data_IF_239172968829
#
_entry.id   IF_239172968829
#
_cell.length_a   1.000
_cell.length_b   1.000
_cell.length_c   1.000
_cell.angle_alpha   90.00
_cell.angle_beta   90.00
_cell.angle_gamma   90.00
#
_symmetry.space_group_name_H-M   'P 1'
#
loop_
_entity.id
_entity.type
_entity.pdbx_description
1 polymer ?
#
# COMPACT_ATOMS: atom_id res chain seq x y z
N UNK A 1 4.94 11.84 -18.46
CA UNK A 1 6.55 12.93 -18.48
C UNK A 1 6.57 13.62 -16.84
N UNK A 2 6.18 14.19 -16.35
CA UNK A 2 6.86 14.75 -15.24
C UNK A 2 7.48 13.81 -14.27
N UNK A 3 6.57 12.83 -13.79
CA UNK A 3 7.14 11.45 -12.85
C UNK A 3 8.34 10.92 -13.43
N UNK A 4 8.06 10.80 -14.96
CA UNK A 4 9.34 10.12 -15.66
C UNK A 4 10.64 10.90 -15.39
N UNK A 5 10.45 11.78 -15.42
CA UNK A 5 12.04 12.99 -15.55
C UNK A 5 12.47 12.64 -14.10
N UNK A 6 11.59 12.75 -12.59
CA UNK A 6 12.37 12.72 -11.43
C UNK A 6 12.53 11.18 -11.23
N UNK A 7 11.62 10.19 -12.13
CA UNK A 7 12.72 8.46 -11.67
C UNK A 7 13.56 8.30 -11.82
N UNK A 8 14.21 8.75 -13.40
CA UNK A 8 15.34 9.01 -13.99
C UNK A 8 16.32 9.86 -13.49
N UNK A 9 15.67 11.41 -13.23
CA UNK A 9 17.06 11.70 -12.52
C UNK A 9 17.47 11.29 -10.69
N UNK A 10 16.42 10.72 -9.94
CA UNK A 10 16.69 10.19 -8.89
C UNK A 10 17.45 8.90 -8.68
N UNK A 11 17.33 7.72 -10.07
CA UNK A 11 17.43 6.71 -9.82
C UNK A 11 19.06 7.18 -10.25
N UNK A 12 19.35 7.80 -11.25
CA UNK A 12 21.19 8.17 -11.55
C UNK A 12 21.55 9.08 -10.21
N UNK A 13 21.28 10.00 -9.93
CA UNK A 13 21.84 10.65 -8.79
C UNK A 13 22.33 9.77 -7.29
N UNK A 14 21.11 9.09 -7.00
CA UNK A 14 21.31 7.85 -5.68
C UNK A 14 22.48 6.89 -6.35
N UNK A 15 22.46 6.40 -7.50
CA UNK A 15 23.50 5.21 -8.77
C UNK A 15 23.41 3.95 -7.35
N UNK A 16 22.64 3.78 -6.93
CA UNK A 16 22.87 2.10 -6.48
C UNK A 16 21.39 1.22 -6.49
N UNK A 17 21.97 -0.36 -6.71
CA UNK A 17 21.43 -1.46 -7.33
C UNK A 17 19.81 -1.73 -6.27
N UNK A 18 20.40 -1.19 -5.20
CA UNK A 18 19.66 -1.82 -3.86
C UNK A 18 18.08 -0.50 -3.67
N UNK A 19 18.58 0.53 -4.79
CA UNK A 19 17.19 1.40 -4.36
C UNK A 19 15.66 1.03 -4.83
N UNK A 20 14.74 1.57 -4.46
CA UNK A 20 13.50 1.83 -5.23
C UNK A 20 12.64 3.12 -5.21
N UNK A 21 12.49 3.40 -6.61
CA UNK A 21 11.51 4.79 -6.33
C UNK A 21 10.46 4.17 -6.39
N UNK A 22 9.96 5.38 -5.62
CA UNK A 22 8.24 5.54 -4.62
C UNK A 22 7.29 6.04 -5.73
N UNK A 23 6.77 4.90 -6.34
CA UNK A 23 5.14 6.47 -7.28
C UNK A 23 3.89 5.67 -6.76
N UNK A 24 3.05 6.81 -6.85
CA UNK A 24 1.89 6.51 -6.52
C UNK A 24 1.28 5.40 -7.30
N UNK A 25 0.39 4.41 -7.04
CA UNK A 25 -0.56 3.53 -8.05
C UNK A 25 -1.99 4.38 -8.41
N UNK A 26 -1.99 5.63 -9.00
CA UNK A 26 -2.61 6.46 -9.64
C UNK A 26 -3.16 5.52 -10.72
N UNK A 27 -4.31 6.40 -11.58
CA UNK A 27 -4.33 6.06 -12.57
C UNK A 27 -3.15 6.38 -13.82
N UNK A 28 -3.08 8.07 -13.40
CA UNK A 28 -1.88 8.63 -13.95
C UNK A 28 -0.16 8.25 -13.85
N UNK A 29 -0.32 7.16 -12.58
CA UNK A 29 1.06 6.73 -12.17
C UNK A 29 1.06 5.45 -13.01
N UNK A 30 0.42 5.04 -12.86
CA UNK A 30 0.68 3.50 -13.29
C UNK A 30 1.22 3.58 -14.68
N UNK A 31 0.98 4.42 -15.96
CA UNK A 31 1.74 4.36 -17.11
C UNK A 31 3.32 4.85 -17.12
N UNK A 32 3.74 5.94 -16.05
CA UNK A 32 4.85 5.71 -15.42
C UNK A 32 5.49 4.28 -14.68
N UNK A 33 4.98 3.94 -13.83
CA UNK A 33 5.59 2.66 -13.37
C UNK A 33 5.62 1.81 -14.55
N UNK A 34 5.03 1.56 -15.32
CA UNK A 34 5.03 0.85 -16.48
C UNK A 34 6.05 1.07 -17.32
N UNK A 35 6.70 2.53 -17.44
CA UNK A 35 7.52 2.97 -18.18
C UNK A 35 9.21 2.62 -17.56
N UNK A 36 9.16 3.69 -16.56
CA UNK A 36 10.28 3.30 -15.57
C UNK A 36 10.54 1.39 -15.03
N UNK A 37 9.76 0.85 -15.01
CA UNK A 37 10.10 -0.87 -14.87
C UNK A 37 10.89 -0.94 -16.34
N UNK A 38 10.00 -0.97 -17.66
CA UNK A 38 10.70 -1.11 -18.73
C UNK A 38 12.08 -0.70 -19.12
N UNK A 39 12.00 0.71 -18.65
CA UNK A 39 13.69 0.88 -18.32
C UNK A 39 15.01 0.49 -17.38
N UNK A 40 13.92 -0.60 -16.64
CA UNK A 40 14.70 -1.54 -15.38
C UNK A 40 15.31 -1.05 -14.70
N UNK A 41 14.43 0.10 -13.97
CA UNK A 41 14.39 0.77 -12.83
C UNK A 41 13.16 -0.33 -11.49
N UNK A 42 13.91 -0.29 -10.19
CA UNK A 42 13.17 -0.69 -9.16
C UNK A 42 12.06 0.23 -8.78
N UNK A 43 11.12 -0.18 -8.60
CA UNK A 43 10.06 0.34 -8.31
C UNK A 43 8.55 -0.01 -6.81
N UNK A 44 9.18 0.69 -6.30
CA UNK A 44 8.27 0.48 -5.10
C UNK A 44 6.48 1.25 -5.04
N UNK A 45 5.63 0.59 -5.33
CA UNK A 45 4.25 1.96 -5.66
C UNK A 45 3.23 1.58 -4.86
N UNK A 46 2.90 2.84 -4.23
CA UNK A 46 2.84 3.16 -3.30
C UNK A 46 0.92 3.52 -3.39
N UNK A 47 0.04 3.88 -2.59
CA UNK A 47 -1.35 4.50 -2.42
C UNK A 47 -1.98 3.85 -3.30
N UNK A 48 -1.42 1.87 -2.83
CA UNK A 48 -2.70 1.60 -3.44
C UNK A 48 -3.90 0.53 -2.17
N UNK A 49 -5.06 1.09 -2.79
CA UNK A 49 -5.91 0.89 -0.97
C UNK A 49 -6.99 0.00 -2.18
N UNK A 50 -7.65 -0.52 -3.43
CA UNK A 50 -8.06 -1.04 -3.59
C UNK A 50 -7.43 -2.31 -4.16
N UNK A 51 -8.38 -3.67 -4.48
CA UNK A 51 -7.86 -4.91 -5.23
C UNK A 51 -8.06 -4.45 -6.65
N UNK A 52 -8.95 -3.66 -7.47
CA UNK A 52 -8.68 -3.19 -8.76
C UNK A 52 -7.26 -2.51 -9.23
N UNK A 53 -6.72 -1.33 -8.05
CA UNK A 53 -5.43 -1.10 -8.48
C UNK A 53 -4.32 -2.10 -8.53
N UNK A 54 -4.57 -2.56 -7.25
CA UNK A 54 -3.58 -3.54 -7.09
C UNK A 54 -3.22 -4.72 -8.54
N UNK A 55 -4.77 -5.22 -9.19
CA UNK A 55 -4.62 -6.04 -10.53
C UNK A 55 -3.74 -4.87 -11.22
N UNK A 56 -4.06 -3.82 -11.88
CA UNK A 56 -3.44 -3.25 -12.59
C UNK A 56 -2.01 -2.83 -12.30
N UNK A 57 -1.33 -3.21 -11.16
CA UNK A 57 -0.32 -2.62 -10.90
C UNK A 57 0.68 -3.74 -11.03
N UNK A 58 0.29 -4.75 -10.46
CA UNK A 58 0.97 -6.18 -10.88
C UNK A 58 0.92 -6.65 -12.61
N UNK A 59 -0.13 -6.19 -13.73
CA UNK A 59 -0.16 -6.34 -14.87
C UNK A 59 0.54 -5.62 -15.34
N UNK A 60 0.70 -3.89 -15.11
CA UNK A 60 1.72 -2.86 -15.46
C UNK A 60 3.20 -4.13 -15.10
N UNK A 61 3.73 -4.41 -14.12
CA UNK A 61 4.90 -5.24 -13.09
C UNK A 61 5.01 -6.20 -14.47
N UNK A 62 4.23 -6.88 -14.88
CA UNK A 62 4.32 -8.50 -15.89
C UNK A 62 4.60 -7.40 -17.47
N UNK A 63 4.05 -6.64 -17.72
CA UNK A 63 4.04 -6.03 -19.61
C UNK A 63 5.57 -5.80 -19.35
N UNK A 64 5.68 -4.96 -17.95
CA UNK A 64 7.24 -4.47 -17.97
C UNK A 64 8.44 -5.45 -18.37
N UNK A 65 8.42 -6.94 -17.73
CA UNK A 65 9.28 -7.68 -17.84
C UNK A 65 8.98 -8.77 -18.87
N UNK A 66 8.32 -8.31 -19.80
CA UNK A 66 8.13 -9.00 -21.16
C UNK A 66 8.42 -7.67 -22.21
N UNK A 67 8.12 -6.58 -21.82
CA UNK A 67 9.04 -6.04 -23.09
C UNK A 67 10.40 -5.90 -23.33
N UNK A 68 10.65 -6.04 -21.74
CA UNK A 68 12.72 -6.26 -21.15
C UNK A 68 13.08 -7.51 -22.00
N UNK A 69 12.34 -8.74 -21.58
CA UNK A 69 12.96 -10.24 -22.13
C UNK A 69 12.42 -9.86 -23.20
N UNK A 70 11.93 -9.17 -24.18
CA UNK A 70 11.22 -9.33 -25.66
C UNK A 70 12.44 -8.39 -26.35
N UNK A 71 13.16 -6.87 -25.94
CA UNK A 71 14.10 -6.67 -25.98
C UNK A 71 15.59 -7.21 -25.85
N UNK A 72 15.90 -8.18 -25.43
CA UNK A 72 16.94 -9.36 -24.63
C UNK A 72 17.63 -8.79 -23.35
N UNK A 73 16.82 -7.63 -22.48
CA UNK A 73 17.32 -7.30 -21.86
C UNK A 73 17.09 -8.15 -20.26
N UNK A 74 18.10 -7.59 -19.58
CA UNK A 74 18.30 -8.35 -17.89
C UNK A 74 17.27 -8.08 -17.26
N UNK A 75 16.55 -8.88 -16.54
CA UNK A 75 15.15 -8.83 -15.46
C UNK A 75 15.56 -9.58 -14.06
N UNK A 76 16.60 -10.27 -14.47
CA UNK A 76 16.95 -11.43 -12.86
C UNK A 76 17.83 -10.50 -11.78
N UNK A 77 17.59 -9.41 -11.33
CA UNK A 77 17.89 -8.10 -10.76
C UNK A 77 17.04 -7.27 -10.61
N UNK A 78 15.71 -7.48 -11.12
CA UNK A 78 14.71 -6.60 -10.72
C UNK A 78 13.91 -6.72 -9.55
N UNK A 79 13.55 -5.34 -8.81
CA UNK A 79 12.81 -5.99 -7.50
C UNK A 79 11.76 -4.61 -7.77
N UNK A 80 10.25 -5.47 -7.39
CA UNK A 80 9.27 -4.20 -7.27
C UNK A 80 8.86 -4.55 -5.62
N UNK A 81 7.93 -3.77 -5.30
CA UNK A 81 7.05 -4.04 -3.88
C UNK A 81 5.36 -3.12 -4.88
N UNK A 82 4.52 -3.99 -4.37
CA UNK A 82 3.05 -3.39 -4.39
C UNK A 82 2.77 -2.68 -3.03
N UNK A 83 2.97 -1.55 -2.25
CA UNK A 83 2.76 -1.03 -1.28
C UNK A 83 1.10 -0.60 -1.10
N UNK A 84 0.54 -1.42 -0.66
CA UNK A 84 -0.91 -1.63 -0.08
C UNK A 84 -1.42 -1.15 1.39
N UNK A 85 -2.09 -0.08 1.22
CA UNK A 85 -2.68 0.70 2.73
C UNK A 85 -3.69 -0.32 3.51
N UNK A 86 -3.05 -0.54 4.76
CA UNK A 86 -4.16 -1.17 5.27
C UNK A 86 -4.88 -0.54 6.59
N UNK A 87 -4.14 0.29 7.46
CA UNK A 87 -5.17 0.75 8.88
C UNK A 87 -5.88 1.94 8.49
N UNK A 88 -5.72 2.85 7.58
CA UNK A 88 -6.64 3.85 6.47
C UNK A 88 -7.61 3.16 6.44
N UNK A 89 -7.81 1.75 5.81
CA UNK A 89 -9.13 1.50 5.61
C UNK A 89 -10.20 1.32 7.43
N UNK A 90 -9.73 0.87 7.54
CA UNK A 90 -10.09 0.52 9.11
C UNK A 90 -10.55 2.19 9.32
N UNK A 91 -9.68 2.81 9.86
CA UNK A 91 -9.83 4.59 10.29
C UNK A 91 -10.82 5.04 9.24
N UNK A 92 -11.45 4.74 7.94
CA UNK A 92 -12.07 5.26 7.65
C UNK A 92 -13.43 4.53 7.22
N UNK A 93 -13.35 3.26 7.79
CA UNK A 93 -14.89 2.45 7.55
C UNK A 93 -15.14 2.48 8.86
N UNK A 94 -14.61 2.49 10.03
CA UNK A 94 -14.60 2.31 11.74
C UNK A 94 -15.50 3.86 11.80
N UNK A 95 -14.97 4.84 11.08
CA UNK A 95 -15.64 6.15 11.30
C UNK A 95 -17.19 6.11 10.32
N UNK A 96 -17.15 5.74 9.24
CA UNK A 96 -18.50 5.39 8.95
C UNK A 96 -19.60 4.37 9.66
N UNK A 97 -19.02 3.90 9.99
CA UNK A 97 -19.80 2.50 11.25
C UNK A 97 -20.36 3.28 12.32
N UNK A 98 -19.36 4.27 12.69
CA UNK A 98 -19.87 5.20 13.87
C UNK A 98 -21.13 6.04 13.49
N UNK A 99 -20.57 6.63 12.87
CA UNK A 99 -21.74 7.60 12.88
C UNK A 99 -23.25 6.97 12.27
N UNK A 100 -23.26 5.88 11.49
CA UNK A 100 -24.12 5.05 11.18
C UNK A 100 -24.86 4.27 12.63
N UNK A 101 -23.73 4.09 13.62
CA UNK A 101 -24.36 3.88 15.06
C UNK A 101 -24.98 4.78 15.64
N UNK A 102 -24.60 6.13 15.22
CA UNK A 102 -25.05 7.10 16.61
C UNK A 102 -26.21 7.71 15.71
N UNK A 103 -27.02 7.23 14.40
CA UNK A 103 -27.98 7.40 13.64
C UNK A 103 -29.16 6.86 14.20
N UNK A 104 -29.00 5.20 14.31
CA UNK A 104 -30.01 4.43 14.93
C UNK A 104 -30.47 4.17 16.44
N UNK A 105 -31.39 4.30 16.53
CA UNK A 105 -32.08 4.07 18.20
C UNK A 105 -31.90 2.51 18.56
N UNK A 106 -32.22 1.48 17.10
CA UNK A 106 -31.97 -0.05 17.22
C UNK A 106 -31.01 -0.49 17.97
N UNK A 107 -31.11 -1.31 19.11
CA UNK A 107 -29.77 -1.82 20.04
C UNK A 107 -29.30 -3.48 19.30
N UNK A 108 -30.12 -3.73 18.48
CA UNK A 108 -29.40 -4.78 17.38
C UNK A 108 -28.76 -4.42 16.16
N UNK A 109 -29.53 -3.39 15.76
CA UNK A 109 -28.36 -2.56 14.59
C UNK A 109 -27.32 -2.10 14.89
N UNK A 110 -27.69 -1.33 16.03
CA UNK A 110 -26.20 -0.90 16.63
C UNK A 110 -25.03 -1.98 16.92
N UNK A 111 -25.45 -3.14 17.59
CA UNK A 111 -24.51 -4.11 17.56
C UNK A 111 -23.86 -4.82 16.68
N UNK A 112 -25.11 -4.74 15.42
CA UNK A 112 -24.76 -5.35 13.72
C UNK A 112 -23.89 -4.77 13.13
N UNK A 113 -23.52 -2.91 13.72
CA UNK A 113 -22.65 -2.19 13.13
C UNK A 113 -21.43 -2.15 14.06
N UNK A 114 -21.06 -2.26 14.65
CA UNK A 114 -20.15 -2.41 15.69
C UNK A 114 -19.32 -4.11 15.73
N UNK A 115 -20.14 -4.94 15.21
CA UNK A 115 -19.40 -6.18 15.09
C UNK A 115 -18.81 -5.82 13.83
N UNK A 116 -18.46 -4.93 12.87
CA UNK A 116 -17.71 -4.76 11.31
C UNK A 116 -16.86 -3.91 11.64
N UNK A 117 -16.77 -3.07 13.19
CA UNK A 117 -15.54 -2.28 12.95
C UNK A 117 -14.24 -3.52 13.30
N UNK A 118 -12.87 -2.56 12.88
CA UNK A 118 -11.95 -3.30 12.67
C UNK A 118 -11.35 -4.67 11.59
N UNK A 119 -12.59 -4.90 11.00
CA UNK A 119 -12.38 -5.86 9.73
C UNK A 119 -12.43 -5.54 8.51
N UNK A 120 -12.45 -4.39 7.80
CA UNK A 120 -12.29 -4.05 6.40
C UNK A 120 -10.93 -4.27 6.08
N UNK A 121 -9.90 -3.93 6.93
CA UNK A 121 -8.72 -3.35 6.17
C UNK A 121 -7.84 -5.29 6.22
N UNK A 122 -8.13 -5.60 7.03
CA UNK A 122 -7.44 -7.09 6.92
C UNK A 122 -8.47 -7.76 5.71
N UNK A 123 -9.61 -8.12 5.97
CA UNK A 123 -10.31 -8.83 4.85
C UNK A 123 -9.69 -8.15 3.29
N UNK A 124 -9.55 -6.64 3.30
CA UNK A 124 -8.75 -6.05 2.22
C UNK A 124 -7.72 -6.65 1.57
N UNK A 125 -6.52 -6.89 2.34
CA UNK A 125 -5.51 -7.60 2.41
C UNK A 125 -5.57 -8.96 1.96
N UNK A 126 -6.18 -9.30 2.98
CA UNK A 126 -6.17 -11.42 2.61
C UNK A 126 -6.83 -11.36 0.57
N UNK A 127 -7.61 -10.53 0.85
CA UNK A 127 -8.13 -10.80 -0.98
C UNK A 127 -7.33 -10.46 -1.73
N UNK A 128 -6.62 -9.04 -1.73
CA UNK A 128 -5.31 -8.94 -2.35
C UNK A 128 -3.71 -9.97 -2.40
N UNK A 129 -4.01 -10.65 -1.53
CA UNK A 129 -2.94 -11.87 -1.11
C UNK A 129 -3.38 -12.79 -2.32
N UNK A 130 -4.74 -13.15 -2.26
CA UNK A 130 -5.59 -13.87 -3.01
C UNK A 130 -4.90 -13.63 -4.62
N UNK A 131 -5.48 -12.49 -4.79
CA UNK A 131 -4.90 -12.24 -6.00
C UNK A 131 -3.33 -12.38 -6.34
N UNK A 132 -2.54 -11.93 -5.59
CA UNK A 132 -1.75 -12.27 -5.72
C UNK A 132 -0.98 -13.33 -6.10
N UNK A 133 -1.50 -14.67 -5.08
CA UNK A 133 -1.29 -16.14 -5.71
C UNK A 133 -2.10 -16.51 -7.33
N UNK A 134 -2.92 -15.91 -7.46
CA UNK A 134 -3.37 -16.38 -8.54
C UNK A 134 -3.13 -15.48 -9.79
N UNK A 135 -1.97 -14.34 -9.99
CA UNK A 135 -1.51 -13.50 -10.78
C UNK A 135 -0.25 -14.27 -10.68
N UNK A 136 0.42 -14.24 -9.71
CA UNK A 136 1.85 -14.79 -10.12
C UNK A 136 2.31 -16.15 -10.44
N UNK A 137 0.91 -17.19 -9.98
CA UNK A 137 1.29 -18.19 -10.20
C UNK A 137 0.33 -19.11 -11.87
N UNK A 138 0.58 -17.91 -12.58
CA UNK A 138 0.50 -18.09 -13.96
C UNK A 138 1.48 -18.53 -15.21
N UNK A 139 1.22 -19.42 -16.18
CA UNK A 139 1.81 -20.16 -17.19
C UNK A 139 2.67 -18.99 -17.77
N UNK A 140 1.82 -17.66 -17.91
CA UNK A 140 2.95 -16.29 -17.96
C UNK A 140 3.29 -15.73 -17.16
N UNK A 141 3.53 -16.09 -16.14
CA UNK A 141 4.55 -15.36 -14.69
C UNK A 141 5.72 -16.27 -14.88
N UNK A 142 5.22 -17.72 -14.61
CA UNK A 142 5.96 -18.86 -14.39
C UNK A 142 7.19 -18.91 -15.79
N UNK A 143 6.93 -18.25 -16.83
CA UNK A 143 8.04 -18.10 -18.40
C UNK A 143 8.82 -17.33 -17.64
N UNK A 144 8.60 -16.17 -17.40
CA UNK A 144 9.28 -14.94 -16.55
C UNK A 144 10.30 -15.34 -15.44
N UNK A 145 9.33 -15.73 -14.52
CA UNK A 145 10.23 -16.82 -13.41
C UNK A 145 11.43 -17.82 -13.89
N UNK A 146 11.44 -18.37 -14.84
CA UNK A 146 12.44 -19.20 -15.53
C UNK A 146 13.65 -18.29 -15.82
N UNK A 147 13.47 -17.28 -16.48
CA UNK A 147 14.46 -16.27 -17.01
C UNK A 147 14.97 -15.46 -15.36
N UNK A 148 14.80 -15.66 -14.52
CA UNK A 148 15.49 -15.56 -13.18
C UNK A 148 14.56 -13.68 -12.82
N UNK A 149 12.96 -13.68 -13.40
CA UNK A 149 12.03 -12.48 -12.90
C UNK A 149 11.78 -12.93 -10.87
N UNK A 150 12.26 -11.85 -10.48
CA UNK A 150 11.24 -12.18 -8.87
C UNK A 150 9.27 -11.51 -8.97
N UNK A 151 9.13 -11.86 -8.40
CA UNK A 151 7.60 -11.58 -7.70
C UNK A 151 7.76 -10.26 -7.61
N UNK A 152 6.44 -9.56 -7.67
CA UNK A 152 6.29 -8.50 -6.92
C UNK A 152 5.60 -9.01 -5.98
N UNK A 153 5.78 -8.52 -4.76
CA UNK A 153 5.63 -8.60 -3.68
C UNK A 153 4.53 -7.88 -3.50
N UNK A 154 3.37 -8.50 -2.38
CA UNK A 154 2.71 -7.47 -1.74
C UNK A 154 3.52 -6.86 -0.62
N UNK A 155 2.98 -5.60 -0.46
CA UNK A 155 3.93 -4.73 0.91
C UNK A 155 2.92 -4.02 1.96
N UNK A 156 3.07 -4.57 3.20
CA UNK A 156 1.60 -4.18 3.70
C UNK A 156 1.79 -2.69 4.29
N UNK A 157 1.75 -1.65 4.11
CA UNK A 157 1.82 -0.45 4.45
C UNK A 157 0.93 0.62 5.65
N UNK A 158 1.17 1.10 6.43
CA UNK A 158 0.26 1.74 7.56
C UNK A 158 -0.23 0.70 8.59
N UNK A 159 0.82 0.08 8.58
CA UNK A 159 0.62 -1.41 9.74
C UNK A 159 0.20 -1.00 11.03
N UNK A 160 0.23 0.34 11.74
CA UNK A 160 0.35 0.96 12.96
C UNK A 160 -0.88 1.13 12.74
N UNK A 161 -1.87 0.09 14.40
CA UNK A 161 -3.30 0.12 14.46
C UNK A 161 -3.57 1.50 15.13
N UNK A 162 -4.44 2.05 14.69
CA UNK A 162 -5.08 3.66 14.95
C UNK A 162 -5.56 3.50 16.30
N UNK A 163 -6.74 2.83 16.14
CA UNK A 163 -7.71 2.63 17.42
C UNK A 163 -7.33 1.81 18.66
N UNK A 164 -7.28 2.45 19.98
CA UNK A 164 -6.75 2.01 21.20
C UNK A 164 -7.36 0.67 21.86
N UNK A 165 -8.91 0.08 21.06
CA UNK A 165 -10.04 -0.61 21.39
C UNK A 165 -8.88 -2.15 21.18
N UNK A 166 -7.94 -1.72 19.45
CA UNK A 166 -7.60 -3.04 19.06
C UNK A 166 -6.11 -3.39 19.60
N UNK A 167 -5.52 -4.46 19.55
CA UNK A 167 -4.24 -4.75 19.86
C UNK A 167 -3.16 -3.98 18.87
N UNK A 168 -2.28 -3.20 19.52
CA UNK A 168 -1.19 -2.46 18.98
C UNK A 168 -0.46 -2.95 17.88
N UNK A 169 -0.41 -4.36 17.64
CA UNK A 169 0.18 -5.54 16.59
C UNK A 169 -0.61 -5.99 16.24
N UNK A 170 -1.83 -5.38 16.05
CA UNK A 170 -3.20 -6.37 14.82
C UNK A 170 -2.67 -6.76 13.37
N UNK A 171 -2.37 -5.71 13.11
CA UNK A 171 -2.12 -5.68 11.67
C UNK A 171 -0.68 -6.45 11.02
N UNK A 172 0.36 -6.57 12.27
CA UNK A 172 1.29 -7.53 11.84
C UNK A 172 1.39 -8.52 11.88
N UNK A 173 0.23 -8.97 13.29
CA UNK A 173 0.03 -10.50 13.42
C UNK A 173 -0.75 -11.15 12.25
N UNK A 174 -1.57 -9.99 11.86
CA UNK A 174 -2.53 -11.04 11.28
C UNK A 174 -2.30 -10.82 9.47
N UNK A 175 -1.17 -10.09 9.09
CA UNK A 175 -0.72 -10.39 7.74
C UNK A 175 0.26 -11.12 7.11
N UNK A 176 0.69 -11.71 8.13
CA UNK A 176 2.08 -12.52 8.06
C UNK A 176 1.51 -13.70 6.69
N UNK A 177 2.61 -14.10 5.87
CA UNK A 177 2.58 -14.90 4.70
C UNK A 177 3.74 -15.06 3.95
N UNK A 178 3.91 -15.81 3.39
CA UNK A 178 5.03 -16.28 2.17
C UNK A 178 5.14 -14.95 1.23
N UNK A 179 5.88 -14.19 0.57
CA UNK A 179 6.55 -13.63 -0.57
C UNK A 179 5.53 -12.16 -0.07
N UNK A 180 5.59 -11.38 1.00
CA UNK A 180 5.23 -10.41 1.56
C UNK A 180 6.30 -9.60 1.89
N UNK A 181 6.06 -8.31 2.44
CA UNK A 181 6.94 -7.29 3.11
C UNK A 181 5.93 -6.66 4.01
N UNK A 182 6.04 -6.29 5.19
CA UNK A 182 5.55 -5.46 6.19
C UNK A 182 6.23 -4.21 6.48
N UNK A 183 6.01 -2.85 6.24
CA UNK A 183 6.90 -1.60 6.54
C UNK A 183 5.85 -0.91 7.55
N UNK A 184 6.42 -1.55 8.61
CA UNK A 184 6.24 -1.25 9.94
C UNK A 184 7.54 0.37 10.47
N UNK A 185 6.51 1.17 11.15
CA UNK A 185 7.12 2.32 12.20
C UNK A 185 7.69 1.49 13.08
N UNK A 186 8.97 2.48 13.80
CA UNK A 186 9.76 1.50 15.09
C UNK A 186 8.96 1.13 16.09
N UNK A 187 7.53 2.08 16.51
CA UNK A 187 7.33 1.66 17.56
C UNK A 187 6.50 -0.03 17.48
N UNK A 188 5.45 0.05 16.70
CA UNK A 188 4.79 -1.16 15.92
C UNK A 188 6.24 -2.42 16.15
N UNK A 189 7.64 -1.88 15.12
CA UNK A 189 8.39 -3.37 15.24
C UNK A 189 8.53 -3.75 16.84
N UNK A 190 8.89 -3.12 18.25
CA UNK A 190 9.09 -2.54 19.07
C UNK A 190 7.71 -3.56 19.75
N UNK A 191 6.43 -3.34 20.18
CA UNK A 191 5.71 -3.85 20.56
C UNK A 191 5.38 -5.57 19.55
N UNK A 192 5.50 -5.41 18.54
CA UNK A 192 5.70 -6.93 17.62
C UNK A 192 6.50 -7.85 18.11
N UNK A 193 8.16 -7.25 18.49
CA UNK A 193 9.37 -7.54 19.24
C UNK A 193 8.65 -8.14 20.73
N UNK A 194 7.70 -7.56 21.30
CA UNK A 194 7.68 -7.72 22.89
C UNK A 194 6.62 -8.42 22.91
N UNK A 195 5.46 -8.45 22.16
CA UNK A 195 4.83 -9.05 22.46
C UNK A 195 3.58 -9.61 20.98
N UNK A 196 4.07 -9.17 20.14
CA UNK A 196 4.02 -10.14 18.33
C UNK A 196 3.49 -11.68 18.92
N UNK A 197 2.99 -12.27 18.25
CA UNK A 197 2.29 -13.38 17.90
C UNK A 197 2.78 -13.97 16.27
N UNK A 198 3.86 -14.36 15.76
CA UNK A 198 3.66 -15.23 14.35
C UNK A 198 3.44 -16.28 14.01
N UNK A 199 2.56 -16.25 13.13
CA UNK A 199 1.92 -17.39 12.48
C UNK A 199 0.91 -17.14 10.82
N UNK A 200 0.91 -18.18 9.99
CA UNK A 200 1.01 -17.99 8.77
C UNK A 200 -0.76 -17.49 8.87
N UNK A 201 -1.13 -15.87 8.69
CA UNK A 201 -2.16 -15.63 9.06
C UNK A 201 -3.17 -14.96 7.86
N UNK A 202 -2.39 -14.47 6.62
CA UNK A 202 -3.23 -13.98 5.75
C UNK A 202 -4.08 -14.63 4.78
N UNK A 203 -3.77 -16.23 5.21
CA UNK A 203 -5.23 -16.87 4.82
C UNK A 203 -6.30 -17.20 5.46
N UNK A 204 -6.07 -17.03 6.84
CA UNK A 204 -7.12 -17.32 7.66
C UNK A 204 -8.58 -16.82 7.37
N UNK A 205 -9.75 -17.09 7.38
CA UNK A 205 -11.05 -16.75 7.28
C UNK A 205 -11.24 -15.80 5.93
N UNK A 206 -11.07 -16.60 4.73
CA UNK A 206 -11.23 -15.85 3.52
C UNK A 206 -12.42 -15.89 3.16
N UNK A 207 -13.46 -16.53 3.55
CA UNK A 207 -14.80 -16.38 3.43
C UNK A 207 -15.60 -15.17 3.73
N UNK A 208 -15.20 -15.12 5.44
CA UNK A 208 -15.75 -13.87 6.50
C UNK A 208 -15.16 -12.72 5.29
N UNK A 209 -13.58 -12.93 4.77
CA UNK A 209 -13.24 -11.91 4.10
C UNK A 209 -14.00 -10.97 2.92
N UNK A 210 -14.84 -11.58 2.20
CA UNK A 210 -15.77 -11.54 0.98
C UNK A 210 -16.98 -11.20 1.89
N UNK A 211 -17.68 -11.57 3.21
CA UNK A 211 -19.12 -11.56 3.79
C UNK A 211 -18.46 -10.26 4.16
N UNK A 212 -17.59 -9.61 4.89
CA UNK A 212 -17.17 -8.45 5.66
C UNK A 212 -17.52 -7.27 4.42
N UNK A 213 -17.35 -7.17 3.28
CA UNK A 213 -17.57 -6.32 2.29
C UNK A 213 -18.96 -6.67 1.62
N UNK A 214 -19.44 -7.70 1.16
CA UNK A 214 -20.80 -7.75 1.51
C UNK A 214 -21.97 -6.92 2.49
N UNK A 215 -21.41 -7.30 3.75
CA UNK A 215 -22.24 -6.72 4.67
C UNK A 215 -21.72 -5.35 4.99
N UNK A 216 -20.90 -4.75 4.48
CA UNK A 216 -20.53 -3.29 4.38
C UNK A 216 -21.62 -2.63 3.31
N UNK A 217 -21.22 -3.54 2.14
CA UNK A 217 -22.73 -2.79 1.15
C UNK A 217 -23.63 -2.87 1.35
N UNK A 218 -24.17 -3.89 1.74
CA UNK A 218 -25.72 -3.62 2.54
C UNK A 218 -26.48 -2.41 3.40
N UNK A 219 -25.13 -2.42 4.09
CA UNK A 219 -25.65 -0.88 4.96
C UNK A 219 -25.40 0.67 4.34
N UNK A 220 -24.67 0.37 3.15
CA UNK A 220 -24.33 1.36 2.56
C UNK A 220 -22.85 2.33 2.47
N UNK A 221 -22.09 1.30 3.30
CA UNK A 221 -21.14 1.92 2.90
C UNK A 221 -20.15 1.12 1.68
N UNK A 222 -19.93 1.74 0.77
CA UNK A 222 -19.33 1.23 -0.51
C UNK A 222 -18.12 1.00 -0.86
N UNK A 223 -17.85 -0.25 -0.98
CA UNK A 223 -15.88 -0.55 -1.23
C UNK A 223 -14.87 0.52 -2.07
N UNK A 224 -15.84 0.41 -3.26
CA UNK A 224 -15.27 1.47 -4.39
C UNK A 224 -15.01 3.16 -3.96
N UNK A 225 -16.11 3.42 -3.26
CA UNK A 225 -16.17 4.79 -2.62
C UNK A 225 -14.98 5.02 -1.57
N UNK A 226 -15.14 4.24 -0.69
CA UNK A 226 -13.97 4.68 0.32
C UNK A 226 -12.33 4.27 -0.23
N UNK A 227 -12.54 3.15 -0.81
CA UNK A 227 -10.96 3.19 -1.96
C UNK A 227 -10.67 4.22 -2.41
N UNK A 228 -11.46 5.20 -2.81
CA UNK A 228 -11.34 6.21 -4.27
C UNK A 228 -11.13 7.36 -3.19
N UNK A 229 -11.70 7.59 -1.95
CA UNK A 229 -11.56 8.22 -1.01
C UNK A 229 -10.19 8.23 -0.39
N UNK A 230 -9.67 7.08 -0.05
CA UNK A 230 -9.20 6.88 0.79
C UNK A 230 -7.65 7.39 -0.40
N UNK A 231 -7.65 7.04 -1.92
CA UNK A 231 -6.41 7.28 -2.85
C UNK A 231 -6.30 8.85 -3.30
N UNK A 232 -7.97 9.78 -2.67
CA UNK A 232 -7.51 10.84 -3.08
C UNK A 232 -6.85 11.51 -2.07
N UNK A 233 -7.14 11.38 -1.10
CA UNK A 233 -6.64 12.15 0.26
C UNK A 233 -5.28 11.41 0.57
N UNK A 234 -5.33 10.52 0.08
CA UNK A 234 -3.68 10.27 0.17
C UNK A 234 -2.60 10.91 -0.64
N UNK A 235 -2.74 11.11 -1.80
CA UNK A 235 -2.36 12.13 -2.65
C UNK A 235 -2.30 13.36 -2.11
N UNK A 236 -3.22 13.84 -1.62
CA UNK A 236 -3.26 15.52 -0.90
C UNK A 236 -2.20 14.99 0.51
N UNK A 237 -2.44 14.64 1.22
CA UNK A 237 -1.72 14.48 2.31
C UNK A 237 -0.04 14.44 1.65
N UNK A 238 0.36 13.69 0.82
CA UNK A 238 1.22 13.75 0.39
C UNK A 238 1.91 14.83 -0.38
N UNK A 239 1.02 15.88 -1.19
CA UNK A 239 1.27 17.26 -1.25
C UNK A 239 1.28 17.96 0.04
N UNK A 240 0.41 17.62 0.58
CA UNK A 240 0.72 18.70 2.04
C UNK A 240 1.65 18.57 2.71
N UNK A 241 2.10 17.41 2.82
CA UNK A 241 3.88 17.41 3.78
C UNK A 241 4.91 17.62 2.89
N UNK A 242 5.10 17.39 1.77
CA UNK A 242 5.67 18.14 0.47
C UNK A 242 5.93 19.55 0.59
N UNK A 243 4.97 19.87 0.53
CA UNK A 243 4.82 21.52 0.64
C UNK A 243 5.63 21.77 2.52
N UNK A 244 4.79 21.49 3.45
CA UNK A 244 5.27 22.13 4.81
C UNK A 244 6.56 21.22 4.67
N UNK A 245 7.38 20.49 4.09
CA UNK A 245 8.91 20.20 4.34
C UNK A 245 9.41 21.71 3.97
N UNK A 246 9.03 21.99 2.47
CA UNK A 246 9.45 22.93 1.67
C UNK A 246 9.42 24.46 2.59
N UNK A 247 8.69 24.61 2.98
CA UNK A 247 8.12 25.30 4.26
C UNK A 247 9.54 25.90 5.04
N UNK A 248 9.26 24.63 6.19
CA UNK A 248 10.54 24.35 6.77
C UNK A 248 11.99 24.79 6.36
N UNK A 249 12.32 24.03 5.51
CA UNK A 249 13.68 23.94 4.65
C UNK A 249 13.70 25.91 4.35
N UNK A 250 12.69 26.65 3.93
CA UNK A 250 12.79 28.11 3.51
C UNK A 250 13.19 28.45 5.15
N UNK A 251 12.39 28.24 6.39
CA UNK A 251 12.45 28.99 7.57
C UNK A 251 14.05 28.74 7.87
N UNK A 252 14.34 28.07 7.74
CA UNK A 252 15.71 27.46 8.22
C UNK A 252 16.80 28.36 7.55
N UNK A 253 16.79 28.17 6.18
CA UNK A 253 17.51 28.77 5.18
C UNK A 253 17.45 30.29 5.48
N UNK A 254 16.29 30.85 5.78
CA UNK A 254 16.37 32.62 6.56
C UNK A 254 17.15 32.67 7.61
N UNK A 255 16.84 32.13 8.64
CA UNK A 255 17.59 31.74 10.15
C UNK A 255 18.82 31.91 9.92
N UNK A 256 19.32 30.75 9.17
CA UNK A 256 20.85 30.93 8.54
C UNK A 256 21.33 32.13 8.34
N UNK A 257 20.74 32.68 6.97
CA UNK A 257 21.09 34.40 6.02
C UNK A 257 21.26 35.51 7.19
N UNK A 258 19.73 34.99 8.31
CA UNK A 258 19.40 36.22 9.17
C UNK A 258 20.80 35.97 10.20
N UNK A 259 21.10 34.99 10.91
CA UNK A 259 22.35 34.86 11.72
C UNK A 259 23.92 35.23 11.07
N UNK A 260 24.12 34.81 9.64
CA UNK A 260 25.40 35.30 8.92
C UNK A 260 25.78 36.66 8.84
N UNK A 261 24.13 37.45 8.66
CA UNK A 261 24.11 38.89 8.80
C UNK A 261 24.72 39.72 10.00
N UNK A 262 24.29 39.14 11.06
CA UNK A 262 24.75 39.25 12.33
C UNK A 262 25.97 39.30 13.13
N UNK A 263 26.87 38.17 12.34
CA UNK A 263 28.29 37.95 12.75
C UNK A 263 28.90 38.73 11.87
#
# INVERSE_FOLDING_TARGET
>A
EGTLSEVRRFWKMVDRPNLMIKIPGTPEGIPAVLQALTEGINVNITLIFSISTYRQVAEAFISALEARRTAGEDISHMASVASFFVSRVDTLVDKLLEDKVKATSNTSEQQHLKSLEGKAAIANARLVYQDFKKIFNTPRFAALKQAGAYVQRPLWASTSTKNPAYRDVLYAEELIGPDTVDTMPLETIENFRDHGRVRLSIEDNLEEAHQVFDALEKIGIHYDQVTKQLQDEGVQKFADSFHTLFEGIAEKRKAIETQQVKS
#
